data_IF_015786012969
#
_entry.id   IF_015786012969
#
_cell.length_a   1.000
_cell.length_b   1.000
_cell.length_c   1.000
_cell.angle_alpha   90.00
_cell.angle_beta   90.00
_cell.angle_gamma   90.00
#
_symmetry.space_group_name_H-M   'P 1'
#
loop_
_entity.id
_entity.type
_entity.pdbx_description
1 polymer ?
#
# COMPACT_ATOMS: atom_id res chain seq x y z
N UNK A 1 -1.91 9.26 25.51
CA UNK A 1 -1.23 10.09 24.86
C UNK A 1 -1.06 11.25 26.43
N UNK A 2 0.50 11.16 26.55
CA UNK A 2 1.08 12.34 27.50
C UNK A 2 1.89 13.41 26.98
N UNK A 3 1.94 14.79 27.12
CA UNK A 3 2.23 15.74 27.05
C UNK A 3 3.54 15.96 27.77
N UNK A 4 4.96 16.43 27.35
CA UNK A 4 6.18 16.50 28.21
C UNK A 4 6.03 16.80 29.59
N UNK A 5 5.25 17.38 29.89
CA UNK A 5 4.91 17.96 31.44
C UNK A 5 4.20 16.38 31.84
N UNK A 6 4.14 15.53 31.67
CA UNK A 6 3.57 14.31 31.90
C UNK A 6 2.03 14.10 31.94
N UNK A 7 1.20 14.87 31.71
CA UNK A 7 -0.37 16.02 31.82
C UNK A 7 -0.90 14.63 30.99
N UNK A 8 -1.88 13.99 31.27
CA UNK A 8 -2.74 12.61 30.60
C UNK A 8 -3.58 13.59 29.84
N UNK A 9 -3.65 13.74 28.40
CA UNK A 9 -4.56 14.20 27.51
C UNK A 9 -5.52 12.90 26.92
N UNK A 10 -5.01 12.18 26.69
CA UNK A 10 -5.99 11.12 26.09
C UNK A 10 -6.12 9.83 26.93
N UNK A 11 -6.82 9.23 27.34
CA UNK A 11 -6.87 7.71 27.49
C UNK A 11 -8.17 6.52 27.22
N UNK A 12 -8.76 5.60 26.47
CA UNK A 12 -9.10 4.77 26.21
C UNK A 12 -8.83 3.60 26.16
N UNK A 13 -9.78 2.60 26.90
CA UNK A 13 -9.62 1.79 26.93
C UNK A 13 -10.56 0.65 26.49
N UNK A 14 -9.86 -0.78 25.70
CA UNK A 14 -10.76 -1.80 25.10
C UNK A 14 -11.40 -1.08 23.49
N UNK A 15 -10.55 -0.76 22.92
CA UNK A 15 -10.61 -0.16 21.30
C UNK A 15 -9.42 -1.25 20.56
N UNK A 16 -10.26 -1.75 19.41
CA UNK A 16 -9.37 -2.24 18.60
C UNK A 16 -8.88 -1.53 17.39
N UNK A 17 -9.88 0.10 17.09
CA UNK A 17 -9.76 1.17 16.32
C UNK A 17 -9.80 1.96 17.05
N UNK A 18 -9.22 3.48 15.79
CA UNK A 18 -9.13 4.64 16.60
C UNK A 18 -8.54 5.54 16.23
N UNK A 19 -8.86 6.77 15.50
CA UNK A 19 -8.39 8.37 15.17
C UNK A 19 -8.51 9.33 15.86
N UNK A 20 -7.06 9.95 16.20
CA UNK A 20 -7.10 10.93 17.36
C UNK A 20 -6.57 12.56 16.72
N UNK A 21 -6.79 13.11 17.30
CA UNK A 21 -6.47 14.95 16.43
C UNK A 21 -6.02 15.87 17.83
N UNK A 22 -4.90 16.04 17.91
CA UNK A 22 -4.64 16.69 18.95
C UNK A 22 -3.61 17.89 18.67
N UNK A 23 -3.64 19.33 19.08
CA UNK A 23 -3.12 20.38 18.64
C UNK A 23 -1.55 20.20 19.61
N UNK A 24 -0.57 20.41 19.14
CA UNK A 24 0.43 20.94 20.61
C UNK A 24 0.33 22.04 20.71
N UNK A 25 0.29 22.56 22.29
CA UNK A 25 0.18 23.33 22.92
C UNK A 25 1.31 23.41 23.90
N UNK A 26 2.33 22.56 23.83
CA UNK A 26 3.48 22.77 24.30
C UNK A 26 4.80 22.56 23.52
N UNK A 27 6.13 23.06 23.42
CA UNK A 27 6.96 22.48 22.47
C UNK A 27 7.52 21.28 23.56
N UNK A 28 7.66 20.08 22.76
CA UNK A 28 8.61 19.16 23.68
C UNK A 28 8.07 17.61 23.02
N UNK A 29 8.39 16.27 23.50
CA UNK A 29 8.01 15.05 23.60
C UNK A 29 6.64 14.75 24.01
N UNK A 30 5.86 14.50 22.65
CA UNK A 30 4.76 13.65 23.29
C UNK A 30 4.83 12.11 23.15
N UNK A 31 4.48 11.65 24.36
CA UNK A 31 4.41 9.92 24.15
C UNK A 31 3.03 9.18 24.34
N UNK A 32 3.17 8.46 23.38
CA UNK A 32 1.98 7.58 22.95
C UNK A 32 2.32 6.20 23.43
N UNK A 33 1.09 5.58 24.13
CA UNK A 33 1.32 4.42 25.12
C UNK A 33 0.07 3.14 24.68
N UNK A 34 0.64 2.03 24.72
CA UNK A 34 -0.59 1.04 24.13
C UNK A 34 0.10 -0.16 25.20
N UNK A 35 -0.96 -0.86 25.75
CA UNK A 35 -0.84 -1.41 27.05
C UNK A 35 -1.82 -2.73 26.28
N UNK A 36 -1.23 -4.07 26.21
CA UNK A 36 -1.75 -5.25 25.35
C UNK A 36 -2.09 -5.84 26.84
N UNK A 37 -3.30 -6.50 26.81
CA UNK A 37 -3.65 -7.68 27.45
C UNK A 37 -2.62 -8.95 27.06
N UNK A 38 -2.78 -10.08 27.99
CA UNK A 38 -2.63 -11.53 27.97
C UNK A 38 -2.03 -12.12 26.64
N UNK A 39 -3.00 -11.57 25.65
CA UNK A 39 -2.93 -11.92 24.51
C UNK A 39 -2.37 -10.88 23.11
N UNK A 40 -1.07 -11.78 22.45
CA UNK A 40 -0.54 -11.02 21.60
C UNK A 40 -1.49 -10.85 20.55
N UNK A 41 -1.23 -9.10 20.74
CA UNK A 41 -1.88 -8.29 19.47
C UNK A 41 -0.84 -7.21 18.79
N UNK A 42 -0.77 -7.51 17.62
CA UNK A 42 -0.28 -6.18 16.63
C UNK A 42 -1.04 -4.89 16.89
N UNK A 43 0.04 -3.91 16.85
CA UNK A 43 -0.60 -2.29 16.75
C UNK A 43 -0.18 -1.87 16.00
N UNK A 44 -0.85 -1.11 15.04
CA UNK A 44 -0.37 -0.86 13.90
C UNK A 44 -0.70 1.25 14.25
N UNK A 45 0.09 1.76 14.13
CA UNK A 45 0.43 3.56 14.48
C UNK A 45 0.62 4.23 13.06
N UNK A 46 -0.47 5.01 12.61
CA UNK A 46 0.24 6.16 11.52
C UNK A 46 0.09 7.60 11.73
N UNK A 47 1.25 8.13 12.75
CA UNK A 47 1.46 9.33 13.16
C UNK A 47 0.90 10.35 11.40
N UNK A 48 0.66 11.19 11.72
CA UNK A 48 0.87 12.78 10.38
C UNK A 48 0.78 13.89 11.32
N UNK A 49 1.88 14.55 11.27
CA UNK A 49 1.58 15.99 11.56
C UNK A 49 1.83 17.22 10.82
N UNK A 50 0.59 17.56 10.98
CA UNK A 50 0.90 19.02 10.00
C UNK A 50 1.54 20.08 11.13
N UNK A 51 2.51 20.71 10.10
CA UNK A 51 2.72 22.07 10.76
C UNK A 51 2.61 22.98 9.55
N UNK A 52 1.39 24.13 10.39
CA UNK A 52 0.89 25.11 9.37
C UNK A 52 2.46 25.97 9.64
N UNK A 53 3.24 26.15 8.65
CA UNK A 53 4.57 26.67 8.18
C UNK A 53 4.02 28.05 7.79
N UNK A 54 2.86 29.00 8.29
CA UNK A 54 2.32 30.76 7.72
C UNK A 54 3.26 31.56 8.56
N UNK A 55 4.07 31.28 9.59
CA UNK A 55 4.70 32.13 10.32
C UNK A 55 6.27 31.94 10.38
N UNK A 56 6.99 31.20 9.90
CA UNK A 56 8.16 31.01 10.15
C UNK A 56 9.14 31.69 9.13
N UNK A 57 8.46 32.11 8.31
CA UNK A 57 9.42 32.64 6.66
C UNK A 57 9.46 34.14 7.22
N UNK A 58 9.15 34.98 8.53
CA UNK A 58 9.52 36.47 8.40
C UNK A 58 10.45 36.92 9.46
N UNK A 59 11.39 35.62 9.72
CA UNK A 59 12.24 36.32 10.70
C UNK A 59 13.87 35.64 9.94
N UNK A 60 14.52 35.08 8.79
CA UNK A 60 14.93 34.28 8.34
C UNK A 60 15.88 34.54 6.67
N UNK A 61 14.88 35.84 6.41
CA UNK A 61 15.27 37.15 4.66
C UNK A 61 16.23 37.92 4.66
N UNK A 62 16.97 38.53 5.74
CA UNK A 62 17.45 39.59 5.18
C UNK A 62 19.36 38.88 4.33
N UNK A 63 18.66 39.60 3.13
CA UNK A 63 19.83 39.34 2.00
C UNK A 63 19.97 37.92 0.90
N UNK A 64 20.18 38.84 -0.05
CA UNK A 64 19.83 37.75 -1.11
C UNK A 64 18.60 37.16 -2.27
N UNK A 65 18.08 38.29 -2.82
CA UNK A 65 17.82 37.85 -4.58
C UNK A 65 16.61 36.86 -4.15
N UNK A 66 15.53 36.91 -3.35
CA UNK A 66 14.07 36.53 -3.26
C UNK A 66 13.08 36.29 -4.96
N UNK A 67 13.23 37.38 -5.35
CA UNK A 67 12.56 37.31 -6.72
C UNK A 67 12.52 36.78 -7.49
N UNK A 68 13.94 36.22 -7.74
CA UNK A 68 14.22 35.29 -9.33
C UNK A 68 13.44 33.85 -8.17
N UNK A 69 13.78 33.70 -7.55
CA UNK A 69 13.19 31.85 -7.04
C UNK A 69 12.02 32.26 -6.46
N UNK A 70 11.30 32.93 -6.21
CA UNK A 70 9.61 33.17 -6.09
C UNK A 70 9.05 33.72 -7.65
N UNK A 71 9.75 33.19 -8.77
CA UNK A 71 9.33 33.68 -10.18
C UNK A 71 9.22 31.75 -10.60
N UNK A 72 10.39 31.02 -10.30
CA UNK A 72 10.66 29.84 -10.79
C UNK A 72 9.64 28.91 -9.79
N UNK A 73 9.30 29.53 -8.30
CA UNK A 73 8.46 28.36 -7.40
C UNK A 73 7.32 28.60 -7.24
N UNK A 74 6.80 29.41 -8.07
CA UNK A 74 5.37 29.57 -8.59
C UNK A 74 5.00 28.47 -9.87
N UNK A 75 5.84 28.63 -10.69
CA UNK A 75 5.62 27.75 -11.86
C UNK A 75 6.03 26.00 -11.63
N UNK A 76 6.28 25.58 -10.73
CA UNK A 76 6.56 24.77 -10.17
C UNK A 76 5.29 24.17 -9.38
N UNK A 77 5.43 25.38 -8.81
CA UNK A 77 3.70 24.86 -7.83
C UNK A 77 2.44 24.45 -8.93
N UNK A 78 2.25 25.47 -9.77
CA UNK A 78 1.27 24.80 -10.79
C UNK A 78 1.10 23.70 -11.12
N UNK A 79 2.51 22.72 -11.43
CA UNK A 79 3.02 21.53 -11.96
C UNK A 79 2.78 20.54 -10.55
N UNK A 80 2.99 20.99 -9.70
CA UNK A 80 2.87 19.89 -8.10
C UNK A 80 1.26 20.00 -8.09
N UNK A 81 0.49 21.09 -7.84
CA UNK A 81 -0.89 20.83 -7.74
C UNK A 81 -1.57 19.95 -8.99
N UNK A 82 -0.95 19.89 -10.13
CA UNK A 82 -1.49 19.21 -11.23
C UNK A 82 -0.91 17.45 -10.80
N UNK A 83 0.30 17.45 -10.50
CA UNK A 83 0.22 15.82 -9.72
C UNK A 83 -0.67 15.07 -8.79
N UNK A 84 -0.59 16.48 -7.88
CA UNK A 84 -0.81 16.21 -6.78
C UNK A 84 -2.56 15.54 -6.65
N UNK A 85 -3.51 15.77 -8.20
CA UNK A 85 -4.54 15.45 -7.97
C UNK A 85 -4.44 14.73 -8.76
N UNK A 86 -3.26 14.11 -9.64
CA UNK A 86 -3.52 12.97 -10.76
C UNK A 86 -2.89 11.75 -9.33
N UNK A 87 -2.21 11.80 -8.27
CA UNK A 87 -1.48 11.16 -7.45
C UNK A 87 -3.00 10.80 -6.42
N UNK A 88 -4.10 11.31 -6.22
CA UNK A 88 -5.27 10.97 -5.67
C UNK A 88 -5.94 9.98 -6.35
N UNK A 89 -6.29 10.54 -7.73
CA UNK A 89 -6.82 9.66 -8.82
C UNK A 89 -6.14 8.35 -9.10
N UNK A 90 -4.94 8.14 -9.12
CA UNK A 90 -4.27 6.78 -9.29
C UNK A 90 -4.02 6.14 -8.29
N UNK A 91 -4.41 6.37 -6.94
CA UNK A 91 -4.23 5.56 -5.73
C UNK A 91 -5.80 4.64 -5.48
N UNK A 92 -6.77 5.36 -5.91
CA UNK A 92 -8.21 5.05 -6.08
C UNK A 92 -8.27 3.55 -7.16
N UNK A 93 -7.63 4.35 -8.54
CA UNK A 93 -7.60 3.06 -9.29
C UNK A 93 -6.29 1.86 -9.24
N UNK A 94 -5.53 2.19 -8.57
CA UNK A 94 -4.57 1.02 -8.30
C UNK A 94 -5.20 -0.23 -7.31
N UNK A 95 -5.89 0.14 -5.89
CA UNK A 95 -6.57 -1.18 -5.60
C UNK A 95 -7.85 -1.91 -6.44
N UNK A 96 -8.23 -0.73 -7.79
CA UNK A 96 -9.34 -2.10 -8.98
C UNK A 96 -8.22 -2.41 -9.97
N UNK A 97 -7.24 -2.34 -10.14
CA UNK A 97 -6.35 -3.09 -10.91
C UNK A 97 -5.39 -4.16 -10.01
N UNK A 98 -5.40 -4.00 -8.97
CA UNK A 98 -4.81 -5.32 -8.29
C UNK A 98 -5.97 -6.37 -8.10
N UNK A 99 -7.07 -5.90 -7.80
CA UNK A 99 -8.35 -6.68 -8.38
C UNK A 99 -8.56 -7.79 -9.14
N UNK A 100 -8.75 -6.43 -10.03
CA UNK A 100 -8.77 -7.32 -11.73
C UNK A 100 -7.31 -8.06 -12.21
N UNK A 101 -6.07 -7.79 -11.72
CA UNK A 101 -4.88 -8.86 -12.44
C UNK A 101 -5.46 -10.34 -11.77
N UNK A 102 -6.09 -9.97 -10.05
CA UNK A 102 -6.82 -11.13 -9.55
C UNK A 102 -6.82 -12.14 -9.86
N UNK A 103 -7.91 -11.54 -9.91
CA UNK A 103 -9.76 -12.14 -10.78
C UNK A 103 -9.36 -12.49 -12.87
N UNK A 104 -8.49 -12.20 -13.11
CA UNK A 104 -8.04 -12.84 -14.58
C UNK A 104 -7.26 -14.39 -14.73
N UNK A 105 -6.18 -13.97 -13.83
CA UNK A 105 -5.88 -15.34 -13.06
C UNK A 105 -6.31 -16.11 -13.31
N UNK A 106 -7.63 -16.32 -12.08
CA UNK A 106 -8.02 -17.60 -12.01
C UNK A 106 -8.46 -17.87 -12.97
N UNK A 107 -9.25 -17.82 -13.78
CA UNK A 107 -10.10 -18.40 -15.21
C UNK A 107 -9.02 -18.98 -15.77
N UNK A 108 -7.78 -18.55 -16.01
CA UNK A 108 -6.35 -18.66 -16.99
C UNK A 108 -5.87 -19.87 -16.55
N UNK A 109 -5.51 -19.75 -15.29
CA UNK A 109 -4.71 -21.09 -14.37
C UNK A 109 -5.96 -21.92 -14.20
N UNK A 110 -7.13 -22.30 -13.79
CA UNK A 110 -8.38 -23.25 -14.58
C UNK A 110 -8.48 -23.67 -16.13
N UNK A 111 -8.32 -23.04 -16.50
CA UNK A 111 -8.19 -23.54 -18.33
C UNK A 111 -6.70 -24.66 -18.50
N UNK A 112 -5.53 -23.52 -18.33
CA UNK A 112 -4.45 -24.23 -18.15
C UNK A 112 -4.23 -25.43 -17.28
N UNK A 113 -4.65 -25.71 -16.31
CA UNK A 113 -4.63 -26.78 -15.60
C UNK A 113 -5.71 -27.78 -16.60
N UNK A 114 -6.53 -27.80 -16.97
CA UNK A 114 -7.92 -28.49 -17.69
C UNK A 114 -6.64 -29.10 -18.95
N UNK A 115 -6.03 -27.98 -19.71
CA UNK A 115 -5.15 -28.49 -20.81
C UNK A 115 -3.90 -29.16 -20.38
N UNK A 116 -3.50 -29.16 -19.09
CA UNK A 116 -2.55 -30.00 -19.17
C UNK A 116 -2.81 -31.08 -18.59
N UNK A 117 -3.57 -31.73 -18.12
CA UNK A 117 -4.64 -32.81 -18.16
C UNK A 117 -4.85 -34.01 -19.27
N UNK A 118 -5.53 -33.08 -19.95
CA UNK A 118 -5.90 -33.11 -21.51
C UNK A 118 -4.38 -33.89 -21.92
N UNK A 119 -3.31 -33.23 -22.13
CA UNK A 119 -2.37 -33.43 -22.90
C UNK A 119 -1.43 -34.93 -22.39
N UNK A 120 -1.54 -34.92 -20.82
CA UNK A 120 -1.25 -36.03 -20.19
C UNK A 120 -1.92 -37.29 -20.81
N UNK A 121 -3.54 -37.13 -20.85
CA UNK A 121 -4.26 -38.31 -21.15
C UNK A 121 -3.89 -38.98 -22.57
N UNK A 122 -3.95 -37.60 -24.06
CA UNK A 122 -3.50 -38.08 -24.64
C UNK A 122 -1.93 -38.37 -25.06
N UNK A 123 -1.16 -38.37 -24.52
CA UNK A 123 0.25 -39.07 -24.44
C UNK A 123 0.01 -40.33 -23.78
N UNK A 124 -0.03 -40.80 -22.51
CA UNK A 124 -0.82 -41.65 -22.27
C UNK A 124 -1.48 -42.90 -23.13
N UNK A 125 -2.81 -42.14 -23.94
CA UNK A 125 -3.15 -42.89 -24.75
C UNK A 125 -2.80 -43.48 -26.10
N UNK A 126 -1.73 -42.11 -26.96
CA UNK A 126 -0.49 -42.68 -27.75
C UNK A 126 0.43 -43.93 -27.63
N UNK A 127 0.85 -43.88 -26.27
CA UNK A 127 2.23 -44.99 -25.60
C UNK A 127 0.89 -46.19 -25.73
N UNK A 128 0.22 -46.29 -25.45
CA UNK A 128 -0.96 -47.50 -25.39
C UNK A 128 -1.37 -48.02 -26.49
N UNK A 129 -1.78 -47.07 -27.64
CA UNK A 129 -1.95 -47.89 -29.02
C UNK A 129 -0.50 -48.40 -29.63
N UNK A 130 0.74 -47.30 -29.36
CA UNK A 130 1.82 -47.60 -29.86
C UNK A 130 2.10 -49.04 -29.52
N UNK A 131 2.35 -49.71 -28.06
CA UNK A 131 2.66 -50.83 -27.56
C UNK A 131 1.02 -51.98 -27.87
N UNK A 132 -0.04 -51.59 -28.43
CA UNK A 132 -0.85 -52.42 -29.14
C UNK A 132 -0.54 -53.03 -30.30
N UNK A 133 -0.10 -51.69 -31.25
CA UNK A 133 0.31 -52.23 -32.54
C UNK A 133 1.51 -52.86 -32.65
N UNK A 134 2.56 -53.42 -31.50
CA UNK A 134 4.13 -53.54 -31.33
C UNK A 134 3.50 -55.50 -31.15
N UNK A 135 2.57 -55.48 -30.21
CA UNK A 135 1.70 -56.73 -29.72
C UNK A 135 1.40 -57.31 -31.17
N UNK A 136 0.07 -56.55 -31.73
CA UNK A 136 -0.55 -57.38 -32.83
C UNK A 136 0.76 -57.90 -33.66
N UNK A 137 1.36 -57.08 -34.10
CA UNK A 137 2.63 -57.26 -35.76
C UNK A 137 3.54 -58.30 -35.04
N UNK A 138 3.76 -58.50 -33.69
CA UNK A 138 4.55 -59.77 -33.03
C UNK A 138 3.92 -61.13 -33.04
N UNK A 139 2.76 -61.05 -32.80
CA UNK A 139 1.78 -62.21 -33.07
C UNK A 139 0.95 -63.03 -34.14
N UNK A 140 1.89 -61.95 -35.22
CA UNK A 140 1.96 -62.86 -36.69
C UNK A 140 3.16 -63.27 -37.13
#
# INVERSE_FOLDING_TARGET
MKDPSNTQLQRDGGRTEGYYHYNATEPGIHKYCFTNGPDVKTISLYPHSYKDTSNDWKEAGNSVDTAKLDEEFYNLEGLVDQVSSIRQALISRSFTIDKANRSITSRVYWWSIFQGILLVVVCGWQVVQIKKFFDTRRLV
#
